data_IF_648087963260
#
_entry.id   IF_648087963260
#
_cell.length_a   1.000
_cell.length_b   1.000
_cell.length_c   1.000
_cell.angle_alpha   90.00
_cell.angle_beta   90.00
_cell.angle_gamma   90.00
#
_symmetry.space_group_name_H-M   'P 1'
#
loop_
_entity.id
_entity.type
_entity.pdbx_description
1 polymer ?
#
# COMPACT_ATOMS: atom_id res chain seq x y z
N UNK A 1 -2.71 10.54 43.10
CA UNK A 1 -2.91 10.11 42.00
C UNK A 1 -3.23 9.05 42.02
N UNK A 2 -4.40 8.18 42.11
CA UNK A 2 -4.12 6.70 42.11
C UNK A 2 -4.82 6.34 40.67
N UNK A 3 -3.35 5.24 40.41
CA UNK A 3 -3.75 4.58 39.26
C UNK A 3 -5.13 3.80 38.76
N UNK A 4 -5.69 3.89 37.73
CA UNK A 4 -6.99 3.15 37.64
C UNK A 4 -6.06 1.75 36.88
N UNK A 5 -6.74 0.80 37.71
CA UNK A 5 -6.52 -0.59 36.65
C UNK A 5 -7.57 -0.88 36.32
N UNK A 6 -7.29 -0.90 35.35
CA UNK A 6 -7.68 -1.54 34.20
C UNK A 6 -7.67 -2.78 34.19
N UNK A 7 -8.74 -3.61 34.56
CA UNK A 7 -8.52 -5.14 34.35
C UNK A 7 -8.84 -5.56 33.46
N UNK A 8 -8.41 -5.62 32.02
CA UNK A 8 -8.87 -6.17 31.00
C UNK A 8 -8.73 -7.95 30.60
N UNK A 9 -9.97 -7.99 30.71
CA UNK A 9 -10.13 -9.54 30.61
C UNK A 9 -9.24 -10.30 29.58
N UNK A 10 -8.75 -11.39 30.01
CA UNK A 10 -7.72 -12.31 29.53
C UNK A 10 -8.13 -13.46 28.95
N UNK A 11 -7.27 -13.84 28.15
CA UNK A 11 -8.44 -15.39 27.14
C UNK A 11 -9.46 -14.87 26.65
N UNK A 12 -10.41 -16.23 26.87
CA UNK A 12 -11.42 -15.82 25.74
C UNK A 12 -12.56 -15.62 25.29
N UNK A 13 -12.68 -14.02 27.17
CA UNK A 13 -13.40 -13.30 26.88
C UNK A 13 -13.35 -12.15 26.46
N UNK A 14 -11.88 -11.77 26.16
CA UNK A 14 -11.28 -10.78 25.46
C UNK A 14 -12.25 -10.15 24.20
N UNK A 15 -12.19 -9.35 24.02
CA UNK A 15 -13.20 -8.88 22.51
C UNK A 15 -12.39 -8.72 21.57
N UNK A 16 -10.97 -8.62 21.63
CA UNK A 16 -10.29 -9.43 20.42
C UNK A 16 -9.79 -10.61 20.43
N UNK A 17 -9.90 -11.61 21.03
CA UNK A 17 -9.89 -12.98 20.95
C UNK A 17 -10.59 -13.69 20.04
N UNK A 18 -11.76 -13.29 19.84
CA UNK A 18 -12.17 -13.79 18.85
C UNK A 18 -12.68 -14.58 17.58
N UNK A 19 -11.05 -14.41 17.56
CA UNK A 19 -10.53 -14.69 15.57
C UNK A 19 -9.31 -15.65 15.87
N UNK A 20 -8.41 -15.93 16.93
CA UNK A 20 -7.62 -16.56 17.14
C UNK A 20 -6.26 -15.75 16.62
N UNK A 21 -6.35 -14.57 16.00
CA UNK A 21 -4.89 -13.81 15.13
C UNK A 21 -4.58 -12.61 16.27
N UNK A 22 -4.89 -12.13 17.28
CA UNK A 22 -4.85 -11.26 18.75
C UNK A 22 -3.79 -11.91 19.60
N UNK A 23 -3.42 -13.23 20.10
CA UNK A 23 -2.96 -14.07 20.64
C UNK A 23 -1.29 -13.63 21.26
N UNK A 24 -0.52 -14.12 21.95
CA UNK A 24 1.17 -13.96 22.50
C UNK A 24 1.55 -13.74 21.04
N UNK A 25 1.19 -14.27 19.80
CA UNK A 25 2.02 -14.27 18.45
C UNK A 25 1.03 -13.95 17.84
N UNK A 26 0.76 -12.36 17.83
CA UNK A 26 -0.50 -12.25 16.69
C UNK A 26 -0.16 -12.02 15.25
N UNK A 27 -0.71 -12.41 14.61
CA UNK A 27 -0.45 -13.10 12.84
C UNK A 27 -0.24 -12.33 12.15
N UNK A 28 0.86 -12.10 11.10
CA UNK A 28 1.38 -11.31 10.10
C UNK A 28 -0.02 -10.52 9.66
N UNK A 29 -1.09 -10.76 9.14
CA UNK A 29 -2.49 -10.17 8.97
C UNK A 29 -3.14 -9.57 10.10
N UNK A 30 -3.31 -9.94 11.41
CA UNK A 30 -3.68 -9.01 12.35
C UNK A 30 -2.83 -7.73 12.73
N UNK A 31 -1.83 -8.31 11.98
CA UNK A 31 -0.22 -7.19 12.25
C UNK A 31 -0.55 -5.87 10.90
N UNK A 32 -0.93 -6.59 10.04
CA UNK A 32 -0.75 -5.54 8.97
C UNK A 32 -2.35 -4.91 9.42
N UNK A 33 -3.28 -5.33 9.14
CA UNK A 33 -4.87 -4.79 9.85
C UNK A 33 -4.62 -3.49 10.86
N UNK A 34 -3.96 -4.14 12.06
CA UNK A 34 -3.38 -2.62 13.45
C UNK A 34 -2.45 -1.96 12.16
N UNK A 35 -1.60 -1.94 11.91
CA UNK A 35 -0.52 -0.80 11.24
C UNK A 35 -1.19 -0.28 10.39
N UNK A 36 -2.57 -1.17 9.42
CA UNK A 36 -3.21 -0.05 8.89
C UNK A 36 -4.07 1.19 9.28
N UNK A 37 -4.87 0.92 10.68
CA UNK A 37 -5.26 1.75 11.00
C UNK A 37 -4.40 2.51 12.00
N UNK A 38 -3.32 2.23 12.60
CA UNK A 38 -2.68 2.99 12.86
C UNK A 38 -1.92 4.37 12.29
N UNK A 39 -1.41 4.07 10.77
CA UNK A 39 -1.52 4.79 9.67
C UNK A 39 -2.28 5.51 9.21
N UNK A 40 -3.81 5.23 9.15
CA UNK A 40 -4.84 6.70 9.06
C UNK A 40 -5.08 7.33 9.82
N UNK A 41 -4.94 6.79 11.52
CA UNK A 41 -5.58 7.22 12.26
C UNK A 41 -4.35 8.24 13.75
N UNK A 42 -3.05 7.99 13.32
CA UNK A 42 -2.28 8.05 13.86
C UNK A 42 -1.56 9.81 13.27
N UNK A 43 -2.03 11.03 13.75
CA UNK A 43 -1.15 12.11 13.17
C UNK A 43 -0.04 12.22 13.41
N UNK A 44 0.80 11.42 14.33
CA UNK A 44 1.90 11.90 15.09
C UNK A 44 2.62 9.99 14.26
N UNK A 45 2.05 9.50 13.62
CA UNK A 45 3.25 8.92 12.98
C UNK A 45 4.05 9.33 12.11
N UNK A 46 5.00 8.58 12.04
CA UNK A 46 6.19 9.18 10.95
C UNK A 46 6.22 9.29 9.28
N UNK A 47 5.35 8.89 9.35
CA UNK A 47 4.46 8.73 7.35
C UNK A 47 3.29 9.69 7.52
N UNK A 48 2.58 10.18 8.70
CA UNK A 48 1.59 11.07 8.48
C UNK A 48 1.31 12.06 7.53
N UNK A 49 2.34 12.63 7.14
CA UNK A 49 2.06 13.64 6.34
C UNK A 49 2.19 12.43 4.54
N UNK A 50 1.79 11.15 4.34
CA UNK A 50 1.35 10.19 3.04
C UNK A 50 0.06 9.36 4.03
N UNK A 51 -0.54 9.66 5.02
CA UNK A 51 -1.44 9.15 5.20
C UNK A 51 -2.53 10.00 6.35
N UNK A 52 -2.69 10.37 7.19
CA UNK A 52 -3.32 10.49 8.23
C UNK A 52 -3.30 12.11 7.81
N UNK A 53 -2.61 12.85 7.74
CA UNK A 53 -2.38 14.16 7.23
C UNK A 53 -2.94 14.67 5.77
N UNK A 54 -2.72 13.55 5.18
CA UNK A 54 -3.26 13.59 3.32
C UNK A 54 -4.76 13.04 3.52
N UNK A 55 -5.55 12.66 4.82
CA UNK A 55 -6.70 12.25 4.91
C UNK A 55 -7.36 10.74 4.40
N UNK A 56 -6.39 10.05 4.24
CA UNK A 56 -6.21 8.56 4.17
C UNK A 56 -7.32 7.88 4.93
N UNK A 57 -7.89 7.38 4.58
CA UNK A 57 -9.12 6.79 5.55
C UNK A 57 -9.36 5.07 5.41
N UNK A 58 -9.67 4.25 6.16
CA UNK A 58 -9.97 2.68 5.75
C UNK A 58 -11.67 2.69 5.75
N UNK A 59 -12.60 1.65 4.97
CA UNK A 59 -13.82 1.45 4.58
C UNK A 59 -14.31 0.62 6.46
N UNK A 60 -14.82 1.52 6.64
CA UNK A 60 -15.52 1.18 7.76
C UNK A 60 -15.41 -0.05 8.63
N UNK A 61 -16.00 -1.35 7.45
CA UNK A 61 -15.95 -2.02 7.95
C UNK A 61 -14.75 -3.08 8.11
N UNK A 62 -14.18 -2.50 7.93
CA UNK A 62 -12.24 -3.04 8.22
C UNK A 62 -12.37 -2.18 9.82
N UNK A 63 -13.07 -1.66 11.10
CA UNK A 63 -12.91 -1.29 11.94
C UNK A 63 -13.05 -2.72 12.88
N UNK A 64 -14.07 -3.81 12.07
CA UNK A 64 -13.67 -4.96 12.32
C UNK A 64 -12.65 -6.08 11.95
N UNK A 65 -11.78 -6.86 12.22
CA UNK A 65 -10.85 -7.85 11.79
C UNK A 65 -11.59 -8.93 10.66
N UNK A 66 -12.49 -9.24 11.51
CA UNK A 66 -13.37 -9.98 10.94
C UNK A 66 -13.74 -9.74 9.43
N UNK A 67 -13.92 -8.69 9.04
CA UNK A 67 -14.64 -8.23 7.85
C UNK A 67 -13.36 -7.69 7.05
N UNK A 68 -12.15 -7.63 7.55
CA UNK A 68 -11.20 -7.13 7.32
C UNK A 68 -10.40 -8.63 6.59
N UNK A 69 -10.07 -9.65 7.42
CA UNK A 69 -9.89 -10.77 7.26
C UNK A 69 -10.74 -11.54 5.66
N UNK A 70 -12.14 -11.28 5.76
CA UNK A 70 -13.19 -11.89 5.19
C UNK A 70 -13.01 -11.14 3.57
N UNK A 71 -12.14 -10.12 3.70
CA UNK A 71 -11.82 -9.08 2.08
C UNK A 71 -10.73 -9.37 1.34
N UNK A 72 -9.53 -9.32 2.57
CA UNK A 72 -8.50 -9.75 1.81
C UNK A 72 -7.42 -10.99 2.09
N UNK A 73 -8.19 -12.06 2.78
CA UNK A 73 -7.69 -13.22 3.02
C UNK A 73 -6.53 -13.18 4.06
N UNK A 74 -5.87 -14.54 4.05
CA UNK A 74 -4.71 -14.12 5.17
C UNK A 74 -3.21 -13.89 3.85
N UNK A 75 -2.82 -13.43 4.84
CA UNK A 75 -1.36 -12.64 4.24
C UNK A 75 0.09 -13.41 3.62
N UNK A 76 -0.21 -13.71 2.57
CA UNK A 76 1.36 -14.62 2.03
C UNK A 76 1.99 -14.20 2.71
N UNK A 77 2.97 -15.02 2.99
CA UNK A 77 4.51 -15.02 2.66
C UNK A 77 5.46 -14.14 1.98
N UNK A 78 6.02 -13.13 2.53
CA UNK A 78 7.10 -12.12 2.19
C UNK A 78 6.41 -11.28 1.44
N UNK A 79 5.17 -10.93 1.66
CA UNK A 79 3.81 -9.53 1.64
C UNK A 79 3.55 -8.57 2.05
N UNK A 80 2.80 -7.83 1.63
CA UNK A 80 2.39 -6.48 3.46
C UNK A 80 1.44 -5.88 2.50
N UNK A 81 0.26 -5.13 2.92
CA UNK A 81 -1.00 -4.50 2.30
C UNK A 81 -0.61 -3.42 1.87
N UNK A 82 -0.69 -3.32 0.29
CA UNK A 82 -0.42 -2.53 -0.33
C UNK A 82 -1.54 -1.70 -0.98
N UNK A 83 -1.95 -0.29 -1.29
CA UNK A 83 -2.44 0.12 -2.15
C UNK A 83 -2.48 0.51 -3.70
N UNK A 84 -3.57 -0.03 -4.27
CA UNK A 84 -3.26 -0.02 -6.02
C UNK A 84 -2.98 1.48 -6.01
N UNK A 85 -4.00 1.81 -5.67
CA UNK A 85 -3.58 3.81 -5.81
C UNK A 85 -3.34 3.93 -4.59
N UNK A 86 -2.36 4.92 -4.66
CA UNK A 86 -1.59 5.67 -3.23
C UNK A 86 -2.22 6.95 -2.78
N UNK A 87 -3.39 7.39 -3.35
CA UNK A 87 -3.87 8.41 -3.53
C UNK A 87 -5.31 7.97 -2.68
N UNK A 88 -5.63 7.18 -3.36
CA UNK A 88 -7.11 7.01 -2.86
C UNK A 88 -6.91 5.65 -0.97
N UNK A 89 -8.55 5.66 -0.53
CA UNK A 89 -8.66 5.23 0.60
C UNK A 89 -8.00 3.88 0.72
N UNK A 90 -8.06 3.34 1.73
CA UNK A 90 -8.28 1.47 2.12
C UNK A 90 -9.10 0.88 2.04
N UNK A 91 -9.75 0.11 1.04
CA UNK A 91 -10.75 -0.96 0.65
C UNK A 91 -10.64 -1.82 -0.28
N UNK A 92 -11.39 -2.88 0.13
CA UNK A 92 -11.31 -4.10 -0.90
C UNK A 92 -10.55 -3.91 -2.55
N UNK A 93 -11.38 -3.00 -3.21
CA UNK A 93 -11.01 -3.04 -4.63
C UNK A 93 -9.69 -2.26 -4.97
N UNK A 94 -9.30 -1.62 -3.92
CA UNK A 94 -7.98 -0.28 -4.17
C UNK A 94 -6.66 -1.34 -3.01
N UNK A 95 -6.86 -2.23 -2.15
CA UNK A 95 -6.11 -3.19 -1.33
C UNK A 95 -5.82 -4.59 -1.94
N UNK A 96 -4.26 -4.65 -1.59
CA UNK A 96 -3.89 -6.34 -2.43
C UNK A 96 -2.57 -6.83 -1.45
N UNK A 97 -2.31 -7.67 -1.58
CA UNK A 97 -1.13 -8.23 -0.48
C UNK A 97 -0.01 -8.01 -1.89
N UNK A 98 1.10 -7.37 -1.76
CA UNK A 98 2.09 -7.42 -2.65
C UNK A 98 2.99 -7.21 -2.15
N UNK A 99 4.36 -8.13 -2.63
CA UNK A 99 5.73 -8.07 -2.42
C UNK A 99 6.67 -6.64 -2.34
N UNK A 100 7.65 -6.73 -1.83
CA UNK A 100 8.46 -5.66 -1.79
C UNK A 100 8.69 -4.82 -3.25
N UNK A 101 9.19 -5.66 -4.20
CA UNK A 101 9.25 -5.33 -5.28
C UNK A 101 8.08 -4.79 -6.22
N UNK A 102 6.70 -5.60 -6.00
CA UNK A 102 5.18 -4.92 -6.68
C UNK A 102 5.15 -3.60 -5.90
N UNK A 103 5.94 -3.45 -4.66
CA UNK A 103 5.31 -1.89 -4.23
C UNK A 103 6.42 -1.27 -4.12
N UNK A 104 7.55 -1.52 -4.49
CA UNK A 104 8.91 -0.27 -5.18
C UNK A 104 8.46 -0.22 -6.50
N UNK A 105 7.46 -0.57 -7.76
CA UNK A 105 6.80 -0.42 -8.77
C UNK A 105 5.97 0.13 -8.59
N UNK A 106 4.87 0.28 -7.06
CA UNK A 106 3.64 1.17 -7.26
C UNK A 106 4.08 2.30 -6.27
N UNK A 107 5.04 3.22 -6.17
CA UNK A 107 5.97 4.34 -5.50
C UNK A 107 4.81 5.34 -6.31
N UNK A 108 4.17 6.56 -5.49
CA UNK A 108 4.06 8.04 -6.51
C UNK A 108 5.22 8.63 -7.35
N UNK A 109 6.94 8.17 -7.23
CA UNK A 109 7.65 8.33 -8.06
C UNK A 109 8.06 7.78 -9.10
N UNK A 110 7.25 6.85 -9.18
CA UNK A 110 7.08 5.81 -10.84
C UNK A 110 6.59 6.59 -11.77
N UNK A 111 7.30 6.88 -12.39
CA UNK A 111 6.81 7.39 -14.15
C UNK A 111 6.71 6.56 -15.01
N UNK A 112 5.73 6.41 -15.42
CA UNK A 112 5.29 5.54 -16.66
C UNK A 112 5.09 6.05 -18.00
N UNK A 113 5.49 5.24 -18.87
CA UNK A 113 5.11 5.56 -20.57
C UNK A 113 4.58 4.62 -20.87
N UNK A 114 3.66 4.88 -22.11
CA UNK A 114 3.16 4.30 -22.84
C UNK A 114 3.96 4.38 -24.53
N UNK A 115 4.24 3.07 -25.08
CA UNK A 115 5.18 3.04 -25.97
C UNK A 115 4.01 1.73 -26.91
N UNK A 116 3.48 2.36 -27.97
CA UNK A 116 2.55 1.74 -29.11
C UNK A 116 1.65 1.06 -28.33
N UNK A 117 0.63 1.67 -27.33
CA UNK A 117 -0.45 1.39 -26.66
C UNK A 117 0.02 0.47 -25.73
N UNK A 118 1.07 0.31 -25.27
CA UNK A 118 1.51 -0.87 -24.02
C UNK A 118 2.19 -0.09 -23.02
N UNK A 119 1.80 -0.02 -21.64
CA UNK A 119 2.27 0.85 -21.03
C UNK A 119 3.82 0.10 -19.82
N UNK A 120 4.74 0.82 -19.94
CA UNK A 120 5.79 0.53 -19.48
C UNK A 120 6.78 1.69 -18.28
N UNK A 121 7.26 0.81 -16.83
CA UNK A 121 7.63 1.93 -15.95
C UNK A 121 9.08 2.79 -16.61
N UNK A 122 9.83 3.74 -15.63
CA UNK A 122 10.94 4.35 -15.91
C UNK A 122 12.33 3.25 -16.56
N UNK A 123 12.11 2.22 -15.67
CA UNK A 123 12.82 1.03 -15.86
C UNK A 123 13.05 0.01 -16.91
N UNK A 124 11.81 0.44 -17.58
CA UNK A 124 11.88 -0.89 -18.64
C UNK A 124 11.30 -0.15 -19.96
N UNK A 125 11.02 1.16 -20.42
CA UNK A 125 10.86 1.89 -21.04
C UNK A 125 12.18 2.15 -22.04
N UNK A 126 12.97 2.31 -21.64
CA UNK A 126 14.51 2.32 -22.13
C UNK A 126 15.60 1.67 -23.04
N UNK A 127 14.75 0.20 -22.61
CA UNK A 127 15.39 -0.97 -22.74
C UNK A 127 14.35 -1.30 -24.01
N UNK A 128 13.03 -1.20 -24.55
CA UNK A 128 12.06 -0.85 -25.27
C UNK A 128 12.11 -0.65 -26.37
N UNK A 129 12.48 0.92 -26.53
CA UNK A 129 13.78 1.66 -26.97
C UNK A 129 14.70 1.57 -27.51
N UNK A 130 15.45 0.58 -27.36
CA UNK A 130 16.50 0.54 -27.62
C UNK A 130 17.72 1.43 -26.73
N UNK A 131 17.62 2.59 -25.98
CA UNK A 131 18.52 3.43 -25.60
C UNK A 131 19.36 2.97 -24.15
N UNK A 132 20.14 3.76 -23.33
CA UNK A 132 20.19 3.73 -22.07
C UNK A 132 19.51 4.53 -20.75
N UNK A 133 19.44 4.05 -20.00
CA UNK A 133 18.74 4.92 -18.61
C UNK A 133 19.33 6.56 -18.97
N UNK A 134 20.34 6.58 -19.07
CA UNK A 134 21.12 7.91 -19.21
C UNK A 134 20.82 8.48 -20.07
N UNK A 135 20.89 8.12 -21.74
CA UNK A 135 19.98 8.73 -21.99
C UNK A 135 18.99 9.40 -22.53
N UNK A 136 17.62 7.87 -22.11
CA UNK A 136 16.50 8.52 -21.75
C UNK A 136 16.36 9.44 -20.78
N UNK A 137 16.91 9.68 -19.70
CA UNK A 137 16.69 10.54 -18.78
C UNK A 137 16.76 12.18 -19.41
N UNK A 138 17.84 12.04 -20.09
CA UNK A 138 18.30 13.33 -20.79
C UNK A 138 17.62 13.42 -22.08
N UNK A 139 16.56 12.79 -22.85
CA UNK A 139 15.77 12.83 -23.95
C UNK A 139 14.56 13.51 -23.11
N UNK A 140 13.96 13.31 -22.26
CA UNK A 140 12.81 13.05 -21.17
C UNK A 140 13.09 14.98 -20.60
N UNK A 141 14.27 15.07 -20.05
CA UNK A 141 14.26 16.61 -19.56
C UNK A 141 14.79 17.57 -20.49
N UNK A 142 14.60 16.91 -21.83
CA UNK A 142 14.54 17.91 -23.05
C UNK A 142 13.55 17.69 -23.88
N UNK A 143 12.50 17.32 -23.72
CA UNK A 143 10.97 17.46 -23.90
C UNK A 143 11.48 16.24 -26.02
N UNK A 144 12.59 15.52 -25.32
CA UNK A 144 12.53 14.76 -27.20
C UNK A 144 12.75 13.60 -26.91
N UNK A 145 11.55 13.00 -26.26
CA UNK A 145 11.19 11.72 -26.21
C UNK A 145 10.74 11.38 -27.49
N UNK A 146 10.47 10.22 -28.08
CA UNK A 146 10.27 9.86 -29.72
C UNK A 146 8.77 9.90 -29.14
N UNK A 147 8.01 10.00 -30.89
CA UNK A 147 6.57 10.71 -30.71
C UNK A 147 6.02 9.40 -30.16
N UNK A 148 6.47 7.95 -30.76
CA UNK A 148 5.62 6.85 -29.79
C UNK A 148 5.45 6.69 -28.70
N UNK A 149 6.42 7.61 -27.96
CA UNK A 149 6.79 7.56 -26.46
C UNK A 149 5.92 8.66 -25.48
N UNK A 150 4.47 8.42 -24.71
CA UNK A 150 4.29 9.44 -24.14
C UNK A 150 4.26 9.09 -22.41
N UNK A 151 4.65 10.03 -21.69
CA UNK A 151 4.42 9.98 -20.04
C UNK A 151 3.42 9.61 -19.65
N UNK A 152 2.73 8.86 -19.22
CA UNK A 152 1.47 8.29 -18.93
C UNK A 152 0.95 8.42 -17.08
N UNK A 153 -0.41 8.67 -16.56
CA UNK A 153 -0.59 8.33 -15.16
C UNK A 153 -0.48 6.85 -14.89
N UNK A 154 -0.05 6.79 -13.89
CA UNK A 154 -0.55 4.79 -13.54
C UNK A 154 -1.73 4.36 -13.65
N UNK A 155 -2.04 3.78 -14.24
CA UNK A 155 -3.35 2.99 -14.68
C UNK A 155 -2.98 1.42 -14.42
N UNK A 156 -3.92 1.41 -13.00
CA UNK A 156 -4.02 -0.02 -12.01
C UNK A 156 -4.64 -0.43 -13.40
N UNK A 157 -3.96 -1.52 -14.14
CA UNK A 157 -4.72 -2.94 -15.00
C UNK A 157 -5.22 -3.79 -13.57
#
# INVERSE_FOLDING_TARGET
MKKRNRIYPTGESHPMHKHGHSGVKRTPTYTSWLKMKERCNNPNHNRAHIYSKKGILYDERWESFEQFITDMGERPKGTSLDRIDSNEHYWKGNCRWATAKQQSCNTCRNVYFEVDGVTYTQSDVFKVIGTTLKRFRNMRANNALPENVKQVPYQAS
#
